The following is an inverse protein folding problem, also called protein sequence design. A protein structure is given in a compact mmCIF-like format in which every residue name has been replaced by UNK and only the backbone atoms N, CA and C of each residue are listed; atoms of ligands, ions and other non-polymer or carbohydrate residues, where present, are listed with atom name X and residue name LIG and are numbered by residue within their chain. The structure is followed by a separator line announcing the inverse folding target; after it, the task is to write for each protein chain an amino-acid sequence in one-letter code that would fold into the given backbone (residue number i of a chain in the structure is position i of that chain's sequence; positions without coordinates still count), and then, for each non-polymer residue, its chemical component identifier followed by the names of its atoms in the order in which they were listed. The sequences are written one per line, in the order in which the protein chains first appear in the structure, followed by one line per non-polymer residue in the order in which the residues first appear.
data_IF_707747202256
#
_entry.id   IF_707747202256
#
_cell.length_a   1.000
_cell.length_b   1.000
_cell.length_c   1.000
_cell.angle_alpha   90.00
_cell.angle_beta   90.00
_cell.angle_gamma   90.00
#
_symmetry.space_group_name_H-M   'P 1'
#
loop_
_entity.id
_entity.type
_entity.pdbx_description
1 polymer ?
#
# COMPACT_ATOMS: atom_id res chain seq x y z
N UNK A 1 -6.18 -14.88 -1.81
CA UNK A 1 -5.21 -14.00 -1.38
C UNK A 1 -5.24 -13.81 -0.58
N UNK A 2 -2.93 -13.71 -0.10
CA UNK A 2 -2.52 -13.26 1.21
C UNK A 2 -2.41 -11.76 1.66
N UNK A 3 -2.65 -11.64 2.91
CA UNK A 3 -2.66 -10.17 3.24
C UNK A 3 -2.21 -10.06 4.58
N UNK A 4 -1.43 -9.35 4.62
CA UNK A 4 -1.34 -8.82 6.19
C UNK A 4 -2.60 -8.54 7.14
N UNK A 5 -2.49 -8.90 8.70
CA UNK A 5 -3.65 -9.02 9.00
C UNK A 5 -3.95 -7.49 9.23
N UNK A 6 -5.59 -6.93 9.30
CA UNK A 6 -6.19 -5.70 9.58
C UNK A 6 -5.54 -4.58 8.18
N UNK A 7 -4.99 -5.29 7.96
CA UNK A 7 -4.89 -4.01 6.20
C UNK A 7 -6.24 -3.54 5.78
N UNK A 8 -6.20 -2.05 5.70
CA UNK A 8 -6.99 -1.09 5.37
C UNK A 8 -8.13 -1.35 4.07
N UNK A 9 -7.35 -2.22 3.11
CA UNK A 9 -7.88 -2.97 1.94
C UNK A 9 -8.88 -4.18 2.26
N UNK A 10 -8.71 -4.87 3.33
CA UNK A 10 -9.38 -6.00 3.67
C UNK A 10 -11.17 -5.98 3.60
N UNK A 11 -11.41 -4.86 4.40
CA UNK A 11 -13.30 -4.34 3.39
C UNK A 11 -13.72 -4.00 2.30
N UNK A 12 -12.51 -3.05 1.56
CA UNK A 12 -12.97 -2.85 0.36
C UNK A 12 -12.58 -4.36 -0.88
N UNK A 13 -11.92 -5.13 -0.69
CA UNK A 13 -11.83 -5.92 -1.09
C UNK A 13 -12.91 -7.00 -1.05
N UNK A 14 -13.22 -7.55 0.43
CA UNK A 14 -15.00 -7.90 0.68
C UNK A 14 -16.13 -7.62 0.05
N UNK A 15 -16.00 -6.08 -0.28
CA UNK A 15 -17.12 -5.35 -0.88
C UNK A 15 -17.35 -5.54 -2.19
N UNK A 16 -15.69 -5.91 -2.69
CA UNK A 16 -15.78 -6.23 -4.04
C UNK A 16 -16.37 -7.41 -4.74
N UNK A 17 -15.82 -8.28 -3.34
CA UNK A 17 -15.81 -9.87 -4.05
C UNK A 17 -17.35 -10.13 -3.26
N UNK A 18 -17.94 -9.25 -2.53
CA UNK A 18 -19.48 -9.48 -2.33
C UNK A 18 -20.73 -9.16 -3.23
N UNK A 19 -20.35 -8.00 -4.28
CA UNK A 19 -20.68 -7.18 -4.85
C UNK A 19 -20.29 -7.24 -6.16
N UNK A 20 -19.63 -7.06 -6.87
CA UNK A 20 -19.31 -6.91 -8.24
C UNK A 20 -19.25 -8.09 -8.87
N UNK A 21 -18.03 -9.20 -7.83
CA UNK A 21 -17.83 -10.27 -8.22
C UNK A 21 -19.05 -11.35 -8.30
N UNK A 22 -19.92 -11.11 -7.24
CA UNK A 22 -21.18 -12.43 -7.26
C UNK A 22 -21.93 -12.02 -8.13
N UNK A 23 -22.22 -10.62 -8.03
CA UNK A 23 -23.03 -9.90 -9.65
C UNK A 23 -22.82 -10.18 -10.91
N UNK A 24 -21.74 -10.81 -11.52
CA UNK A 24 -20.62 -10.72 -12.51
C UNK A 24 -19.87 -12.50 -12.61
N UNK A 25 -20.57 -13.30 -10.96
CA UNK A 25 -20.12 -15.08 -11.46
C UNK A 25 -18.73 -15.24 -11.55
N UNK A 26 -17.80 -13.93 -11.09
CA UNK A 26 -16.52 -14.26 -11.00
C UNK A 26 -15.98 -15.05 -10.05
N UNK A 27 -16.66 -15.83 -8.93
CA UNK A 27 -16.28 -16.49 -8.15
C UNK A 27 -16.08 -15.58 -6.98
N UNK A 28 -15.69 -15.79 -5.64
CA UNK A 28 -15.06 -14.96 -4.39
C UNK A 28 -14.14 -15.02 -4.16
N UNK A 29 -13.77 -13.92 -3.80
CA UNK A 29 -12.19 -13.53 -3.35
C UNK A 29 -12.21 -13.98 -1.79
N UNK A 30 -11.72 -14.86 -1.69
CA UNK A 30 -11.13 -15.46 0.07
C UNK A 30 -9.55 -14.75 0.22
N UNK A 31 -9.93 -14.14 1.45
CA UNK A 31 -8.30 -13.53 1.85
C UNK A 31 -7.90 -14.07 3.09
N UNK A 32 -6.43 -14.52 3.22
CA UNK A 32 -5.72 -15.51 4.67
C UNK A 32 -5.11 -14.57 5.06
N UNK A 33 -5.53 -13.91 6.34
CA UNK A 33 -4.37 -13.09 6.98
C UNK A 33 -3.52 -13.64 7.59
N UNK A 34 -2.38 -13.01 7.37
CA UNK A 34 -1.11 -13.14 8.04
C UNK A 34 -0.63 -12.65 9.32
N UNK A 35 -0.15 -12.59 10.47
CA UNK A 35 0.80 -12.01 11.04
C UNK A 35 1.95 -10.67 10.60
N UNK A 36 2.52 -11.43 9.80
CA UNK A 36 3.59 -10.46 8.73
C UNK A 36 3.36 -10.38 6.99
N UNK A 37 3.47 -9.65 6.32
CA UNK A 37 3.91 -9.50 4.90
C UNK A 37 5.04 -10.88 3.94
N UNK A 38 5.90 -11.16 5.04
CA UNK A 38 7.11 -12.06 4.64
C UNK A 38 6.02 -13.86 5.17
N UNK A 39 5.10 -13.87 5.85
CA UNK A 39 4.41 -14.61 5.87
C UNK A 39 3.36 -14.91 5.04
N UNK A 40 3.13 -13.88 4.44
CA UNK A 40 1.68 -13.99 3.68
C UNK A 40 2.91 -13.58 2.13
N UNK A 41 3.70 -13.56 1.82
CA UNK A 41 5.03 -13.75 1.06
C UNK A 41 5.28 -15.60 0.49
N UNK A 42 5.52 -16.30 1.68
CA UNK A 42 5.57 -17.32 2.17
C UNK A 42 4.56 -18.66 1.65
N UNK A 43 3.59 -17.66 1.89
CA UNK A 43 1.93 -18.72 1.36
C UNK A 43 1.90 -18.85 -0.05
N UNK A 44 2.33 -17.44 -0.66
CA UNK A 44 2.13 -17.22 -2.36
C UNK A 44 3.40 -18.35 -2.47
N UNK A 45 4.40 -18.46 -1.98
CA UNK A 45 5.27 -19.05 -2.74
C UNK A 45 5.43 -20.38 -2.75
N UNK A 46 4.68 -20.75 -1.07
CA UNK A 46 4.37 -22.49 -1.08
C UNK A 46 3.04 -22.54 -1.88
N UNK A 47 2.35 -21.73 -2.90
CA UNK A 47 1.31 -21.63 -3.15
C UNK A 47 0.42 -22.08 -2.81
N UNK A 48 -0.09 -21.74 -1.37
CA UNK A 48 -1.10 -21.52 -0.71
C UNK A 48 -2.39 -20.41 -0.54
N UNK A 49 -2.04 -19.69 -1.59
CA UNK A 49 -2.00 -18.35 -1.94
C UNK A 49 -2.31 -17.95 -3.26
N UNK A 50 -2.68 -17.80 -4.50
CA UNK A 50 -2.82 -17.23 -5.81
C UNK A 50 -2.14 -15.86 -6.00
N UNK A 51 -2.39 -15.17 -5.19
CA UNK A 51 -1.59 -13.64 -4.74
C UNK A 51 -1.41 -13.22 -3.34
N UNK A 52 -0.78 -12.32 -3.22
CA UNK A 52 -0.79 -10.93 -2.23
C UNK A 52 -1.01 -9.87 -2.69
N UNK A 53 -1.86 -9.03 -1.61
CA UNK A 53 -1.58 -7.64 -1.91
C UNK A 53 -1.18 -7.49 -0.77
N UNK A 54 -0.78 -5.70 -0.93
CA UNK A 54 0.42 -5.29 -0.19
C UNK A 54 0.66 -3.68 -0.42
N UNK A 55 1.32 -3.03 0.45
CA UNK A 55 1.95 -2.05 -0.44
C UNK A 55 2.69 -1.77 -1.05
N UNK A 56 2.90 -1.27 -2.34
CA UNK A 56 3.57 -0.83 -3.14
C UNK A 56 5.30 -1.20 -3.03
N UNK A 57 5.26 -0.59 -1.81
CA UNK A 57 7.45 -0.33 -1.40
C UNK A 57 7.63 -1.86 -0.80
N UNK A 58 6.31 -2.03 0.17
CA UNK A 58 6.61 -3.59 0.69
C UNK A 58 6.54 -4.76 -0.56
N UNK A 59 6.27 -4.97 -1.38
CA UNK A 59 5.92 -5.30 -3.00
C UNK A 59 7.31 -5.25 -3.63
N UNK A 60 7.58 -4.14 -3.53
CA UNK A 60 8.76 -4.27 -4.47
C UNK A 60 10.47 -4.73 -3.42
N UNK A 61 10.09 -4.51 -2.02
CA UNK A 61 11.26 -5.22 -1.57
C UNK A 61 10.94 -6.48 -1.64
N UNK A 62 9.76 -7.00 -1.42
CA UNK A 62 9.93 -8.82 -1.49
C UNK A 62 10.40 -9.26 -3.02
N UNK A 63 10.17 -8.63 -3.89
CA UNK A 63 10.76 -9.13 -5.09
C UNK A 63 11.88 -8.65 -5.15
N UNK A 64 12.79 -8.10 -5.04
CA UNK A 64 14.15 -7.92 -4.56
C UNK A 64 14.68 -8.73 -3.46
N UNK A 65 14.20 -9.29 -2.45
CA UNK A 65 14.91 -10.11 -1.23
C UNK A 65 14.52 -12.06 -1.94
N UNK A 66 13.63 -11.82 -2.57
CA UNK A 66 13.18 -12.97 -3.21
C UNK A 66 13.66 -13.43 -5.00
N UNK A 67 14.55 -12.91 -5.60
CA UNK A 67 15.34 -12.52 -6.24
C UNK A 67 14.52 -12.85 -7.32
N UNK A 68 13.56 -12.25 -7.49
CA UNK A 68 12.37 -12.26 -8.76
C UNK A 68 11.55 -13.78 -8.70
N UNK A 69 11.52 -14.50 -7.70
CA UNK A 69 10.53 -15.22 -7.61
C UNK A 69 9.12 -14.85 -7.55
N UNK A 70 8.78 -13.74 -7.10
CA UNK A 70 7.83 -12.95 -7.09
C UNK A 70 8.17 -11.87 -7.92
N UNK A 71 6.91 -11.34 -8.41
CA UNK A 71 6.80 -10.25 -8.90
C UNK A 71 5.41 -9.51 -9.06
N UNK A 72 5.35 -7.94 -9.21
CA UNK A 72 4.10 -6.90 -8.97
C UNK A 72 3.71 -7.27 -10.60
N UNK A 73 1.99 -7.76 -10.31
CA UNK A 73 1.39 -7.90 -11.54
C UNK A 73 0.42 -6.68 -11.77
N UNK A 74 0.10 -6.06 -10.83
CA UNK A 74 -0.37 -4.72 -11.23
C UNK A 74 0.20 -3.50 -11.86
N UNK A 75 -0.16 -2.45 -12.74
CA UNK A 75 0.35 -1.65 -13.05
C UNK A 75 0.43 -0.30 -13.00
N UNK A 76 -0.72 -0.14 -12.10
CA UNK A 76 -0.83 0.59 -11.22
C UNK A 76 -1.21 0.06 -9.17
N UNK A 77 -1.29 1.57 -9.06
CA UNK A 77 -1.79 1.36 -7.30
C UNK A 77 -3.70 0.98 -6.88
N UNK A 78 -3.92 -0.26 -6.34
CA UNK A 78 -5.07 -0.08 -6.73
C UNK A 78 -6.00 0.34 -5.59
N UNK A 79 -5.83 0.38 -4.29
CA UNK A 79 -6.63 0.90 -3.37
C UNK A 79 -4.96 1.91 -2.75
N UNK A 80 -5.35 3.13 -2.95
CA UNK A 80 -4.27 4.03 -3.13
C UNK A 80 -4.93 4.90 -1.64
N UNK A 81 -3.94 4.90 -0.77
CA UNK A 81 -3.99 5.28 0.70
C UNK A 81 -2.85 6.61 0.98
N UNK A 82 -3.65 7.34 1.83
CA UNK A 82 -2.60 8.46 1.42
C UNK A 82 -1.67 8.66 3.08
N UNK A 83 -0.53 8.43 3.36
CA UNK A 83 0.58 8.13 4.22
C UNK A 83 1.25 9.08 4.54
N UNK A 84 0.45 9.93 6.09
CA UNK A 84 1.16 10.93 7.18
C UNK A 84 2.05 10.42 7.70
N UNK A 85 2.94 11.20 8.45
CA UNK A 85 3.90 11.75 9.70
C UNK A 85 2.55 11.99 10.51
N UNK A 86 2.27 11.34 11.82
CA UNK A 86 1.64 11.88 12.84
C UNK A 86 2.44 12.18 13.65
N UNK A 87 1.70 13.87 14.20
CA UNK A 87 2.31 14.63 15.17
C UNK A 87 1.20 14.85 16.01
N UNK A 88 2.06 14.81 17.15
CA UNK A 88 0.81 15.01 18.69
C UNK A 88 0.20 16.19 18.50
N UNK A 89 -0.93 16.95 18.83
CA UNK A 89 -2.09 17.62 18.70
C UNK A 89 -0.99 18.93 19.94
N UNK A 90 -0.43 19.72 19.05
CA UNK A 90 -0.17 21.50 19.88
C UNK A 90 1.33 21.25 19.57
N UNK A 91 2.41 20.10 18.88
CA UNK A 91 3.77 20.16 19.17
C UNK A 91 3.73 20.56 17.50
N UNK A 92 3.51 21.82 17.39
CA UNK A 92 3.87 22.62 16.16
C UNK A 92 5.15 22.59 15.55
N UNK A 93 6.01 22.69 16.47
CA UNK A 93 7.62 22.60 16.22
C UNK A 93 7.90 21.16 15.37
N UNK A 94 7.39 20.32 16.30
CA UNK A 94 7.59 18.95 15.17
C UNK A 94 6.91 19.28 14.09
N UNK A 95 5.88 19.61 13.98
CA UNK A 95 5.00 19.71 12.25
C UNK A 95 5.89 20.47 11.64
N UNK A 96 6.04 21.37 11.78
CA UNK A 96 6.42 22.62 10.90
C UNK A 96 8.33 21.86 10.71
N UNK A 97 8.84 21.70 11.64
CA UNK A 97 10.35 20.92 10.98
C UNK A 97 9.95 19.77 9.98
N UNK A 98 9.16 18.75 10.33
CA UNK A 98 8.90 17.72 9.21
C UNK A 98 7.98 18.17 7.93
N UNK A 99 7.11 19.13 8.09
CA UNK A 99 6.87 19.99 6.95
C UNK A 99 8.29 20.79 5.95
N UNK A 100 8.78 21.23 6.69
CA UNK A 100 10.30 21.55 6.08
C UNK A 100 11.31 21.15 5.49
N UNK A 101 11.64 19.95 6.36
CA UNK A 101 12.41 18.91 5.50
C UNK A 101 11.82 18.46 4.44
N UNK A 102 10.20 17.89 4.12
CA UNK A 102 9.84 17.38 3.35
C UNK A 102 9.89 18.10 2.12
N UNK A 103 9.90 19.52 2.32
CA UNK A 103 9.84 20.65 1.02
C UNK A 103 11.24 20.64 0.90
N UNK A 104 12.49 20.43 1.49
CA UNK A 104 13.53 20.59 1.02
C UNK A 104 14.13 19.71 0.51
N UNK A 105 13.12 17.85 0.94
CA UNK A 105 13.41 16.92 -0.44
C UNK A 105 12.68 16.99 -1.47
N UNK A 106 11.53 17.39 -1.82
CA UNK A 106 10.77 17.67 -2.83
C UNK A 106 11.59 18.71 -3.87
N UNK A 107 12.34 19.53 -3.50
CA UNK A 107 12.98 21.00 -3.96
C UNK A 107 14.29 20.40 -4.66
N UNK A 108 14.86 19.53 -3.57
CA UNK A 108 16.30 19.03 -4.14
C UNK A 108 15.94 17.45 -5.23
N UNK A 109 14.90 16.91 -5.32
CA UNK A 109 14.13 15.77 -6.36
C UNK A 109 14.68 14.57 -5.78
N UNK A 110 15.21 14.25 -4.39
CA UNK A 110 15.39 13.28 -3.56
C UNK A 110 14.02 12.41 -2.97
N UNK A 111 12.94 13.15 -2.91
CA UNK A 111 11.20 12.80 -2.83
C UNK A 111 10.94 12.01 -3.87
N UNK A 112 11.29 12.17 -5.12
CA UNK A 112 10.81 12.21 -6.23
C UNK A 112 11.83 10.86 -6.80
N UNK A 113 13.14 10.67 -6.64
CA UNK A 113 13.69 9.66 -6.79
C UNK A 113 13.11 8.43 -5.94
N UNK A 114 12.34 8.81 -4.26
CA UNK A 114 12.40 7.49 -3.74
C UNK A 114 10.80 7.13 -4.06
N UNK A 115 9.99 7.91 -4.67
CA UNK A 115 8.76 7.06 -4.88
C UNK A 115 8.58 6.72 -6.20
N UNK A 116 9.76 7.43 -7.18
CA UNK A 116 10.33 6.18 -8.64
C UNK A 116 10.98 4.93 -8.28
N UNK A 117 11.51 4.65 -7.09
CA UNK A 117 12.05 3.62 -6.29
C UNK A 117 11.29 2.69 -6.25
N UNK A 118 10.48 2.89 -5.41
CA UNK A 118 9.21 2.32 -4.68
C UNK A 118 7.81 2.11 -5.32
N UNK A 119 7.99 2.41 -6.67
CA UNK A 119 6.76 3.00 -7.65
C UNK A 119 5.16 3.35 -7.22
N UNK A 120 5.95 4.66 -6.33
CA UNK A 120 4.90 5.27 -5.27
C UNK A 120 4.77 6.73 -6.59
N UNK A 121 3.28 7.05 -5.99
CA UNK A 121 3.46 8.48 -6.79
C UNK A 121 3.28 9.53 -5.22
N UNK A 122 2.91 10.72 -6.04
CA UNK A 122 3.09 11.90 -4.91
C UNK A 122 1.41 11.82 -5.27
N UNK A 123 0.62 11.94 -3.76
CA UNK A 123 -0.66 12.36 -3.94
C UNK A 123 -0.73 13.56 -3.93
N UNK A 124 -2.14 14.25 -4.84
CA UNK A 124 -2.18 15.34 -5.45
C UNK A 124 -2.89 15.90 -4.24
N UNK A 125 -3.17 17.38 -4.42
CA UNK A 125 -4.01 18.14 -3.34
C UNK A 125 -4.93 17.78 -3.29
N UNK A 126 -5.90 17.32 -4.04
CA UNK A 126 -7.76 16.81 -3.84
C UNK A 126 -7.58 16.12 -3.13
N UNK A 127 -6.61 14.73 -3.37
CA UNK A 127 -6.52 13.45 -2.86
C UNK A 127 -5.78 14.00 -1.38
N UNK A 128 -5.23 14.69 -1.00
CA UNK A 128 -4.89 14.95 0.26
C UNK A 128 -6.11 16.01 1.26
N UNK A 129 -7.15 16.50 0.69
CA UNK A 129 -7.92 17.49 1.34
C UNK A 129 -9.22 15.92 1.46
N UNK A 130 -9.36 15.34 0.30
CA UNK A 130 -10.16 13.92 0.76
C UNK A 130 -9.87 13.08 1.71
N UNK A 131 -8.18 12.56 2.48
CA UNK A 131 -7.69 12.03 2.93
C UNK A 131 -8.27 12.87 4.71
N UNK A 132 -8.76 14.01 4.95
CA UNK A 132 -8.88 14.53 5.80
C UNK A 132 -10.58 15.06 6.02
N UNK A 133 -11.26 14.56 5.12
CA UNK A 133 -12.75 14.70 5.63
C UNK A 133 -13.09 12.81 5.91
N UNK A 134 -12.62 12.38 6.86
CA UNK A 134 -12.99 11.50 8.37
C UNK A 134 -13.71 12.30 9.30
#
# INVERSE_FOLDING_TARGET
MASLKGAAWVPALNKLSTGYCAENKLGAITVQEYSSSPLAAQALLARAADVQFDDAAVSQMMVDQTKGRLQITSQTILEPVIIGLGVAKGNDQLLNALTSALDEQKKNGSYQALLQKYNLQEPSADEIAAAFKG
#
